data_IF_438891841684
#
_entry.id   IF_438891841684
#
_cell.length_a   1.000
_cell.length_b   1.000
_cell.length_c   1.000
_cell.angle_alpha   90.00
_cell.angle_beta   90.00
_cell.angle_gamma   90.00
#
_symmetry.space_group_name_H-M   'P 1'
#
loop_
_entity.id
_entity.type
_entity.pdbx_description
1 polymer ?
#
# COMPACT_ATOMS: atom_id res chain seq x y z
N UNK A 1 -9.60 -10.23 14.57
CA UNK A 1 -9.56 -9.02 13.84
C UNK A 1 -11.15 -9.51 12.64
N UNK A 2 -11.46 -8.48 11.86
CA UNK A 2 -12.60 -8.93 10.77
C UNK A 2 -12.31 -8.32 9.47
N UNK A 3 -12.15 -9.21 8.59
CA UNK A 3 -12.07 -8.93 7.29
C UNK A 3 -12.04 -7.21 6.61
N UNK A 4 -13.28 -6.94 7.23
CA UNK A 4 -13.69 -5.42 7.30
C UNK A 4 -12.25 -4.45 8.06
N UNK A 5 -12.11 -4.53 9.00
CA UNK A 5 -10.97 -3.96 9.58
C UNK A 5 -9.63 -4.00 8.75
N UNK A 6 -9.20 -5.22 8.55
CA UNK A 6 -8.45 -6.04 7.52
C UNK A 6 -8.10 -4.66 5.96
N UNK A 7 -9.08 -4.54 5.40
CA UNK A 7 -9.00 -4.07 4.15
C UNK A 7 -9.18 -3.05 4.54
N UNK A 8 -9.62 -2.06 5.62
CA UNK A 8 -9.78 -0.87 5.91
C UNK A 8 -8.26 -0.10 6.19
N UNK A 9 -7.13 -1.06 6.56
CA UNK A 9 -5.67 -0.97 7.11
C UNK A 9 -4.93 -1.14 5.78
N UNK A 10 -5.45 -2.26 4.97
CA UNK A 10 -4.51 -2.62 4.04
C UNK A 10 -4.96 -1.05 3.17
N UNK A 11 -6.17 0.19 3.11
CA UNK A 11 -6.85 0.72 2.36
C UNK A 11 -5.40 2.37 2.45
N UNK A 12 -5.18 2.09 3.74
CA UNK A 12 -4.16 3.21 4.46
C UNK A 12 -2.83 2.69 4.07
N UNK A 13 -2.26 1.70 4.32
CA UNK A 13 -1.07 0.98 3.67
C UNK A 13 -0.89 1.50 2.33
N UNK A 14 -1.86 0.87 1.60
CA UNK A 14 -1.75 1.54 -0.02
C UNK A 14 -2.07 3.12 -0.40
N UNK A 15 -2.17 3.82 0.63
CA UNK A 15 -2.62 5.06 0.42
C UNK A 15 -0.87 5.98 -0.31
N UNK A 16 -0.74 6.34 -1.34
CA UNK A 16 0.53 7.18 -1.43
C UNK A 16 0.95 8.48 -0.58
N UNK A 17 -0.59 8.88 -0.05
CA UNK A 17 -0.19 10.11 0.59
C UNK A 17 0.39 9.70 1.85
N UNK A 18 0.48 9.00 2.38
CA UNK A 18 0.56 8.32 3.95
C UNK A 18 1.89 7.79 3.76
N UNK A 19 2.38 6.80 2.27
CA UNK A 19 3.77 6.41 2.18
C UNK A 19 5.13 7.46 2.42
N UNK A 20 4.56 8.25 1.68
CA UNK A 20 5.48 9.44 1.25
C UNK A 20 5.69 10.83 1.85
N UNK A 21 4.83 10.88 2.45
CA UNK A 21 5.02 12.02 3.74
C UNK A 21 6.19 11.43 4.46
N UNK A 22 7.06 12.78 4.56
CA UNK A 22 8.04 12.51 6.37
C UNK A 22 7.17 12.56 6.95
N UNK A 23 7.51 11.82 7.84
CA UNK A 23 7.39 11.03 9.30
C UNK A 23 5.97 10.29 9.73
N UNK A 24 5.50 9.39 8.11
CA UNK A 24 4.56 8.34 7.87
C UNK A 24 5.52 6.95 8.70
N UNK A 25 5.10 6.62 9.66
CA UNK A 25 5.91 5.50 9.86
C UNK A 25 4.66 4.44 9.49
N UNK A 26 5.41 3.67 8.51
CA UNK A 26 4.84 1.80 7.89
C UNK A 26 4.63 1.16 9.57
N UNK A 27 3.83 1.56 10.76
CA UNK A 27 3.76 0.70 11.29
C UNK A 27 4.02 -0.71 11.24
N UNK A 28 4.60 -1.96 12.45
CA UNK A 28 4.50 -2.78 11.46
C UNK A 28 3.19 -3.86 11.65
N UNK A 29 2.31 -3.10 13.04
CA UNK A 29 0.78 -3.33 12.29
C UNK A 29 0.39 -3.67 11.23
N UNK A 30 0.24 -2.54 10.48
CA UNK A 30 -0.31 -2.26 8.94
C UNK A 30 -0.01 -3.04 8.11
N UNK A 31 1.52 -3.50 8.31
CA UNK A 31 1.84 -4.61 7.41
C UNK A 31 1.75 -5.71 7.89
N UNK A 32 1.43 -6.15 8.98
CA UNK A 32 0.66 -7.20 9.52
C UNK A 32 -0.59 -7.78 8.78
N UNK A 33 -1.31 -6.84 9.43
CA UNK A 33 -2.91 -6.60 8.52
C UNK A 33 -2.82 -6.81 7.23
N UNK A 34 -2.86 -6.17 5.98
CA UNK A 34 -1.88 -5.92 5.04
C UNK A 34 -1.75 -7.87 4.82
N UNK A 35 -0.64 -7.96 5.13
CA UNK A 35 -0.47 -9.77 4.93
C UNK A 35 -1.72 -10.50 5.56
N UNK A 36 -2.40 -10.17 6.51
CA UNK A 36 -3.46 -10.90 6.58
C UNK A 36 -4.64 -10.91 5.36
N UNK A 37 -4.88 -9.73 5.01
CA UNK A 37 -5.87 -9.57 3.56
C UNK A 37 -5.16 -10.47 3.24
N UNK A 38 -4.23 -10.42 2.72
CA UNK A 38 -3.61 -11.30 1.43
C UNK A 38 -3.47 -12.70 1.39
N UNK A 39 -3.44 -13.35 2.62
CA UNK A 39 -3.93 -14.71 3.42
C UNK A 39 -5.21 -15.05 3.13
N UNK A 40 -6.22 -14.48 3.21
CA UNK A 40 -7.38 -14.69 2.89
C UNK A 40 -7.90 -14.49 1.72
N UNK A 41 -7.62 -13.63 0.72
CA UNK A 41 -7.93 -13.26 -0.67
C UNK A 41 -7.23 -14.06 -1.39
N UNK A 42 -6.07 -14.70 -1.64
CA UNK A 42 -4.87 -15.20 -1.89
C UNK A 42 -5.88 -16.67 -2.64
N UNK A 43 -6.19 -17.00 -3.86
CA UNK A 43 -6.62 -18.53 -4.03
C UNK A 43 -5.84 -19.31 -3.81
N UNK A 44 -4.73 -19.37 -4.15
CA UNK A 44 -3.26 -19.95 -4.73
C UNK A 44 -1.89 -19.56 -3.73
N UNK A 45 -0.88 -20.28 -3.43
CA UNK A 45 0.16 -20.01 -2.68
C UNK A 45 0.94 -18.89 -3.55
N UNK A 46 1.18 -19.54 -5.04
CA UNK A 46 1.87 -18.38 -6.05
C UNK A 46 1.20 -16.91 -5.76
N UNK A 47 -0.36 -16.53 -6.18
CA UNK A 47 -0.81 -15.35 -5.66
C UNK A 47 -0.87 -14.95 -4.75
N UNK A 48 -0.73 -15.13 -3.30
CA UNK A 48 -0.15 -15.10 -2.58
C UNK A 48 1.44 -14.79 -2.23
N UNK A 49 2.62 -15.29 -2.72
CA UNK A 49 3.87 -14.75 -2.78
C UNK A 49 4.30 -13.33 -3.80
N UNK A 50 3.47 -13.74 -5.20
CA UNK A 50 3.84 -12.40 -5.34
C UNK A 50 2.95 -11.28 -4.68
N UNK A 51 1.98 -11.10 -4.52
CA UNK A 51 1.08 -10.18 -3.51
C UNK A 51 1.98 -9.62 -2.60
N UNK A 52 2.66 -10.56 -1.82
CA UNK A 52 3.36 -10.52 -0.53
C UNK A 52 5.16 -9.63 -1.14
N UNK A 53 5.41 -10.23 -2.55
CA UNK A 53 6.41 -9.67 -3.09
C UNK A 53 6.43 -8.00 -3.68
N UNK A 54 4.78 -7.86 -3.77
CA UNK A 54 4.86 -6.26 -4.39
C UNK A 54 4.43 -5.48 -3.35
N UNK A 55 4.07 -5.76 -1.99
CA UNK A 55 3.65 -4.84 -1.00
C UNK A 55 4.96 -4.70 -0.29
N UNK A 56 6.19 -5.37 -0.56
CA UNK A 56 7.71 -5.21 -0.22
C UNK A 56 8.57 -4.38 -1.11
N UNK A 57 8.09 -4.49 -2.24
CA UNK A 57 8.57 -3.05 -3.43
C UNK A 57 7.85 -1.95 -3.02
N UNK A 58 6.34 -2.02 -2.53
CA UNK A 58 5.75 -0.72 -2.50
C UNK A 58 6.51 -0.52 -1.36
N UNK A 59 6.43 -1.13 0.12
CA UNK A 59 7.21 -0.46 0.72
C UNK A 59 8.82 0.35 0.85
N UNK A 60 9.49 -0.59 0.34
CA UNK A 60 10.77 -0.23 -0.10
C UNK A 60 10.64 0.91 -0.92
N UNK A 61 9.70 1.36 -1.70
CA UNK A 61 9.53 2.08 -2.94
C UNK A 61 10.63 1.86 -4.51
N UNK A 62 10.15 0.89 -4.32
CA UNK A 62 10.95 0.39 -5.43
C UNK A 62 10.99 -0.21 -7.00
N UNK A 63 11.57 0.03 -7.85
CA UNK A 63 10.29 -0.35 -9.44
C UNK A 63 9.66 1.20 -9.52
N UNK A 64 8.23 0.51 -10.33
CA UNK A 64 7.63 1.06 -10.66
C UNK A 64 6.42 2.39 -9.23
N UNK A 65 7.10 1.23 -7.98
CA UNK A 65 6.76 1.89 -6.82
C UNK A 65 7.55 3.39 -6.21
N UNK A 66 8.41 3.45 -6.57
CA UNK A 66 10.16 4.13 -6.29
C UNK A 66 9.82 5.62 -6.60
N UNK A 67 9.69 5.60 -8.12
CA UNK A 67 10.36 6.71 -9.14
C UNK A 67 9.12 7.62 -9.81
N UNK A 68 10.25 8.73 -10.67
CA UNK A 68 9.12 9.48 -11.40
C UNK A 68 7.54 9.33 -11.73
N UNK A 69 6.78 8.40 -11.78
CA UNK A 69 5.22 7.83 -12.07
C UNK A 69 4.73 8.09 -10.87
N UNK A 70 5.42 7.94 -9.43
CA UNK A 70 4.24 8.29 -8.56
C UNK A 70 4.16 10.24 -8.30
N UNK A 71 5.11 10.44 -8.51
CA UNK A 71 5.14 12.17 -8.26
C UNK A 71 3.77 12.57 -9.17
N UNK A 72 3.59 11.79 -10.46
CA UNK A 72 2.78 11.95 -11.57
C UNK A 72 1.59 11.60 -10.99
N UNK A 73 1.20 10.62 -9.99
CA UNK A 73 0.22 9.66 -9.64
C UNK A 73 -0.21 10.68 -8.68
N UNK A 74 0.44 11.24 -7.65
CA UNK A 74 -0.16 12.50 -6.50
C UNK A 74 -0.42 13.27 -7.33
N UNK A 75 0.32 13.97 -8.13
CA UNK A 75 -0.30 15.41 -9.01
C UNK A 75 -1.97 14.98 -9.11
N UNK A 76 -2.25 14.03 -9.72
CA UNK A 76 -3.42 13.61 -10.37
C UNK A 76 -4.25 13.26 -9.26
N UNK A 77 -4.34 12.60 -8.22
CA UNK A 77 -4.98 12.55 -6.91
C UNK A 77 -5.22 13.99 -6.20
N UNK A 78 -4.88 14.97 -6.33
CA UNK A 78 -5.60 16.39 -5.99
C UNK A 78 -6.64 16.70 -7.11
N UNK A 79 -7.61 16.54 -7.03
CA UNK A 79 -8.80 17.84 -7.85
C UNK A 79 -8.56 18.59 -6.59
N UNK A 80 -8.30 20.03 -7.59
CA UNK A 80 -8.59 21.22 -7.47
C UNK A 80 -8.47 21.98 -5.95
N UNK A 81 -7.79 22.49 -5.69
CA UNK A 81 -7.46 23.57 -5.14
C UNK A 81 -6.34 24.58 -5.68
N UNK A 82 -6.20 25.30 -6.46
CA UNK A 82 -5.97 26.50 -7.16
C UNK A 82 -7.07 27.04 -7.15
N UNK A 83 -7.43 28.15 -5.53
CA UNK A 83 -8.90 29.27 -5.87
C UNK A 83 -8.22 29.77 -4.51
#
# INVERSE_FOLDING_TARGET
MTLHHDLHVARYFFNPRFQYKDNVHNDGEVMRDTMNVISRLARTMNERLDAMADVERYRMKLGIYGGYDMRCATQRLTPDYFT
#
